data_IF_830659576479
#
_entry.id   IF_830659576479
#
_cell.length_a   1.000
_cell.length_b   1.000
_cell.length_c   1.000
_cell.angle_alpha   90.00
_cell.angle_beta   90.00
_cell.angle_gamma   90.00
#
_symmetry.space_group_name_H-M   'P 1'
#
loop_
_entity.id
_entity.type
_entity.pdbx_description
1 polymer ?
#
# COMPACT_ATOMS: atom_id res chain seq x y z
N UNK A 1 49.77 14.59 -56.85
CA UNK A 1 50.51 13.88 -55.60
C UNK A 1 49.96 14.83 -54.25
N UNK A 2 49.59 13.62 -53.44
CA UNK A 2 48.88 13.56 -52.20
C UNK A 2 48.64 15.32 -51.69
N UNK A 3 47.77 15.76 -50.89
CA UNK A 3 46.95 15.08 -49.34
C UNK A 3 45.48 14.93 -49.51
N UNK A 4 44.92 13.69 -49.22
CA UNK A 4 43.23 13.33 -49.10
C UNK A 4 43.88 13.04 -47.50
N UNK A 5 43.16 13.00 -46.48
CA UNK A 5 42.90 12.59 -45.07
C UNK A 5 43.03 13.46 -44.14
N UNK A 6 42.32 14.33 -44.19
CA UNK A 6 42.10 14.85 -42.56
C UNK A 6 40.24 14.86 -41.87
N UNK A 7 40.15 14.28 -42.90
CA UNK A 7 38.20 14.06 -42.71
C UNK A 7 38.17 12.97 -41.89
N UNK A 8 38.66 12.29 -41.32
CA UNK A 8 38.22 11.37 -40.41
C UNK A 8 38.96 11.84 -38.69
N UNK A 9 38.36 12.64 -38.56
CA UNK A 9 38.48 13.00 -36.83
C UNK A 9 37.09 12.38 -36.34
N UNK A 10 37.86 11.08 -36.34
CA UNK A 10 37.21 10.17 -35.29
C UNK A 10 36.07 10.24 -34.39
N UNK A 11 34.88 10.64 -34.34
CA UNK A 11 33.54 10.63 -34.13
C UNK A 11 33.45 8.81 -33.14
N UNK A 12 34.42 8.30 -32.69
CA UNK A 12 34.32 7.29 -32.07
C UNK A 12 33.31 6.87 -31.40
N UNK A 13 31.83 6.05 -31.92
CA UNK A 13 30.83 6.26 -30.58
C UNK A 13 31.18 5.86 -29.54
N UNK A 14 31.06 6.61 -28.55
CA UNK A 14 31.57 6.80 -26.72
C UNK A 14 30.65 5.33 -26.30
N UNK A 15 31.39 4.38 -26.78
CA UNK A 15 30.47 2.67 -26.54
C UNK A 15 30.27 2.92 -24.85
N UNK A 16 29.08 3.93 -24.73
CA UNK A 16 28.07 3.91 -23.55
C UNK A 16 28.31 2.90 -22.53
N UNK A 17 28.37 2.57 -21.63
CA UNK A 17 28.40 1.75 -20.65
C UNK A 17 26.68 1.05 -20.09
N UNK A 18 26.11 1.12 -21.10
CA UNK A 18 24.32 1.17 -20.87
C UNK A 18 24.26 0.01 -20.08
N UNK A 19 24.76 -1.06 -20.43
CA UNK A 19 24.75 -2.05 -20.03
C UNK A 19 25.07 -2.18 -18.16
N UNK A 20 25.59 -1.32 -17.72
CA UNK A 20 25.98 -0.97 -16.88
C UNK A 20 24.84 0.15 -15.77
N UNK A 21 24.86 1.32 -16.85
CA UNK A 21 23.60 2.20 -16.21
C UNK A 21 21.98 1.69 -15.91
N UNK A 22 21.91 0.73 -16.45
CA UNK A 22 20.38 0.32 -16.71
C UNK A 22 19.90 -0.50 -15.05
N UNK A 23 21.08 -1.47 -14.94
CA UNK A 23 20.76 -2.15 -13.25
C UNK A 23 20.84 -1.04 -12.66
N UNK A 24 21.44 -0.34 -12.33
CA UNK A 24 22.18 0.82 -11.23
C UNK A 24 20.73 1.79 -11.22
N UNK A 25 19.94 2.33 -12.28
CA UNK A 25 19.22 3.24 -12.59
C UNK A 25 17.84 2.61 -11.76
N UNK A 26 17.46 1.00 -11.93
CA UNK A 26 16.57 0.10 -11.87
C UNK A 26 16.63 0.16 -10.60
N UNK A 27 17.78 -0.02 -9.89
CA UNK A 27 18.08 -0.40 -8.22
C UNK A 27 17.65 0.80 -7.62
N UNK A 28 18.14 2.31 -7.99
CA UNK A 28 17.61 3.44 -7.29
C UNK A 28 16.69 3.63 -7.57
N UNK A 29 15.33 3.12 -8.78
CA UNK A 29 14.26 3.76 -8.78
C UNK A 29 13.44 2.92 -8.15
N UNK A 30 13.72 1.71 -7.73
CA UNK A 30 12.72 0.53 -7.27
C UNK A 30 13.32 0.93 -5.54
N UNK A 31 14.49 1.75 -5.50
CA UNK A 31 15.03 1.71 -3.66
C UNK A 31 13.77 3.38 -3.50
N UNK A 32 13.86 3.82 -4.27
CA UNK A 32 13.32 5.46 -3.83
C UNK A 32 11.90 4.76 -3.49
N UNK A 33 11.29 3.97 -4.66
CA UNK A 33 9.51 4.10 -4.29
C UNK A 33 9.49 2.85 -3.42
N UNK A 34 10.37 2.17 -2.96
CA UNK A 34 10.55 1.15 -1.53
C UNK A 34 10.25 1.98 -0.41
N UNK A 35 11.09 3.19 0.00
CA UNK A 35 11.30 3.76 0.50
C UNK A 35 10.34 4.54 0.86
N UNK A 36 9.77 5.45 -0.20
CA UNK A 36 8.56 6.15 0.07
C UNK A 36 7.43 5.67 0.44
N UNK A 37 6.88 4.31 -0.11
CA UNK A 37 6.26 3.62 0.33
C UNK A 37 5.98 3.21 2.20
N UNK A 38 7.45 2.44 2.04
CA UNK A 38 7.52 2.36 3.45
C UNK A 38 7.36 3.41 4.71
N UNK A 39 7.89 4.31 4.38
CA UNK A 39 7.39 5.82 5.09
C UNK A 39 5.73 6.00 5.19
N UNK A 40 4.83 5.37 3.96
CA UNK A 40 3.63 6.05 4.30
C UNK A 40 3.11 4.36 5.10
N UNK A 41 3.62 3.23 5.04
CA UNK A 41 3.40 2.28 5.57
C UNK A 41 3.84 2.22 6.99
N UNK A 42 4.71 2.87 7.59
CA UNK A 42 4.73 3.27 8.84
C UNK A 42 4.11 4.50 9.44
N UNK A 43 3.88 5.31 8.33
CA UNK A 43 2.44 6.64 9.53
C UNK A 43 1.46 5.95 9.34
N UNK A 44 1.16 5.45 8.32
CA UNK A 44 -0.69 4.93 8.21
C UNK A 44 -0.63 3.86 9.57
N UNK A 45 0.33 3.41 9.80
CA UNK A 45 0.16 1.92 10.76
C UNK A 45 -0.24 2.46 11.71
N UNK A 46 0.83 3.75 12.04
CA UNK A 46 1.49 4.50 13.76
C UNK A 46 0.07 5.34 14.06
N UNK A 47 -0.06 6.21 12.97
CA UNK A 47 -1.38 7.18 12.85
C UNK A 47 -2.77 6.47 13.36
N UNK A 48 -2.60 5.03 12.55
CA UNK A 48 -3.83 4.53 13.04
C UNK A 48 -4.41 4.12 14.00
N UNK A 49 -2.99 3.40 14.73
CA UNK A 49 -3.25 2.48 15.86
C UNK A 49 -2.96 4.15 16.99
N UNK A 50 -2.49 4.95 16.82
CA UNK A 50 -2.94 6.19 17.73
C UNK A 50 -4.36 6.71 17.72
N UNK A 51 -4.42 6.67 16.38
CA UNK A 51 -6.54 7.11 16.43
C UNK A 51 -7.38 6.09 17.52
N UNK A 52 -6.98 4.27 16.71
CA UNK A 52 -7.95 3.75 18.09
C UNK A 52 -7.75 4.19 19.36
N UNK A 53 -6.12 4.08 19.98
CA UNK A 53 -5.84 4.09 21.01
C UNK A 53 -6.77 5.33 21.87
N UNK A 54 -6.52 6.74 20.66
CA UNK A 54 -7.11 7.87 21.75
C UNK A 54 -8.49 7.56 21.16
N UNK A 55 -9.42 7.08 20.34
CA UNK A 55 -10.65 6.85 20.73
C UNK A 55 -11.36 5.98 21.43
N UNK A 56 -10.33 5.16 22.04
CA UNK A 56 -10.95 3.89 22.76
C UNK A 56 -11.54 2.94 21.67
N UNK A 57 -10.87 2.77 20.67
CA UNK A 57 -11.79 1.22 20.01
C UNK A 57 -10.63 0.69 19.99
N UNK A 58 -9.64 0.20 21.02
CA UNK A 58 -8.84 -0.59 20.52
C UNK A 58 -9.50 -2.14 20.66
N UNK A 59 -8.85 -3.04 20.93
CA UNK A 59 -9.33 -4.80 20.87
C UNK A 59 -9.84 -4.57 22.56
N UNK A 60 -9.11 -4.01 23.59
CA UNK A 60 -9.30 -4.00 24.78
C UNK A 60 -10.63 -3.42 25.28
N UNK A 61 -10.91 -1.98 24.45
CA UNK A 61 -12.20 -1.30 24.61
C UNK A 61 -13.67 -2.06 24.33
N UNK A 62 -13.90 -2.70 23.77
CA UNK A 62 -15.23 -3.67 23.14
C UNK A 62 -15.87 -2.88 22.46
N UNK A 63 -15.60 -1.78 22.13
CA UNK A 63 -16.50 -0.85 20.62
C UNK A 63 -15.92 -1.09 19.74
N UNK A 64 -16.55 -2.54 18.82
CA UNK A 64 -16.60 -2.69 17.73
C UNK A 64 -17.37 -2.34 17.06
N UNK A 65 -17.75 -1.89 15.05
CA UNK A 65 -18.11 -1.76 15.24
C UNK A 65 -18.79 -2.72 13.94
N UNK A 66 -20.25 -3.01 14.57
CA UNK A 66 -20.97 -4.25 14.25
C UNK A 66 -22.16 -3.46 13.46
N UNK A 67 -22.22 -4.13 11.94
CA UNK A 67 -23.60 -3.79 11.56
C UNK A 67 -24.34 -5.34 11.01
N UNK A 68 -25.59 -4.94 11.32
CA UNK A 68 -26.39 -6.09 11.23
C UNK A 68 -26.80 -6.26 9.46
N UNK A 69 -26.85 -7.36 9.24
CA UNK A 69 -27.49 -8.08 8.20
C UNK A 69 -28.30 -9.33 8.22
N UNK A 70 -30.11 -8.82 8.71
CA UNK A 70 -30.97 -9.49 9.02
C UNK A 70 -30.71 -9.81 10.33
N UNK A 71 -31.61 -10.83 10.42
CA UNK A 71 -31.55 -11.97 11.88
C UNK A 71 -30.34 -12.59 12.33
N UNK A 72 -29.86 -13.28 11.40
CA UNK A 72 -28.90 -14.25 11.45
C UNK A 72 -27.34 -14.02 11.40
N UNK A 73 -26.96 -12.89 11.15
CA UNK A 73 -25.76 -12.87 10.28
C UNK A 73 -25.74 -11.21 11.26
N UNK A 74 -23.94 -10.97 11.26
CA UNK A 74 -23.49 -9.67 11.52
C UNK A 74 -22.53 -9.64 11.17
N UNK A 75 -21.73 -8.16 10.50
CA UNK A 75 -20.62 -7.92 9.56
C UNK A 75 -19.76 -7.00 10.75
N UNK A 76 -19.06 -7.72 11.13
CA UNK A 76 -17.54 -6.66 11.88
C UNK A 76 -17.00 -6.39 10.63
N UNK A 77 -17.08 -4.63 10.98
CA UNK A 77 -16.41 -3.80 9.45
C UNK A 77 -15.13 -3.87 10.35
N UNK A 78 -13.77 -4.72 9.62
CA UNK A 78 -12.69 -4.28 10.11
C UNK A 78 -12.26 -3.34 9.13
N UNK A 79 -11.77 -2.37 9.30
CA UNK A 79 -10.61 -1.11 8.00
C UNK A 79 -9.90 -1.62 7.09
N UNK A 80 -9.47 -3.19 7.62
CA UNK A 80 -8.52 -3.43 6.42
C UNK A 80 -9.67 -3.80 5.10
N UNK A 81 -10.98 -4.11 5.71
CA UNK A 81 -12.12 -4.16 4.72
C UNK A 81 -12.36 -3.05 3.09
N UNK A 82 -12.24 -1.99 4.31
CA UNK A 82 -12.59 -1.01 3.78
C UNK A 82 -11.81 0.18 2.99
N UNK A 83 -10.54 -0.70 3.23
CA UNK A 83 -9.13 -0.66 2.72
C UNK A 83 -9.40 -1.16 1.33
N UNK A 84 -9.67 -2.33 1.41
CA UNK A 84 -9.75 -2.99 0.06
C UNK A 84 -10.80 -2.79 -1.09
N UNK A 85 -11.59 -2.14 -0.28
CA UNK A 85 -12.98 -1.72 -1.21
C UNK A 85 -12.47 -0.31 -1.72
N UNK A 86 -11.59 0.63 -0.75
CA UNK A 86 -11.23 1.60 -1.56
C UNK A 86 -10.44 1.34 -2.38
N UNK A 87 -9.09 0.20 -2.98
CA UNK A 87 -8.51 0.18 -3.73
C UNK A 87 -9.17 -0.38 -4.89
N UNK A 88 -9.75 -1.23 -4.78
CA UNK A 88 -10.38 -1.61 -5.50
C UNK A 88 -11.15 -1.15 -6.62
N UNK A 89 -11.71 0.18 -5.90
CA UNK A 89 -12.85 1.48 -6.53
C UNK A 89 -11.77 2.24 -6.89
N UNK A 90 -10.66 3.07 -6.71
CA UNK A 90 -9.71 3.49 -7.10
C UNK A 90 -9.25 3.03 -8.25
N UNK A 91 -9.04 1.28 -8.63
CA UNK A 91 -8.33 0.69 -9.25
C UNK A 91 -9.31 0.57 -10.49
N UNK A 92 -10.27 0.40 -10.32
CA UNK A 92 -11.57 0.14 -11.40
C UNK A 92 -12.03 1.69 -12.05
N UNK A 93 -12.16 3.02 -11.29
CA UNK A 93 -12.35 4.35 -11.54
C UNK A 93 -10.76 4.22 -12.92
N UNK A 94 -9.46 3.83 -12.56
CA UNK A 94 -8.76 4.11 -13.41
C UNK A 94 -7.35 5.56 -12.97
N UNK A 95 -7.75 5.90 -11.44
CA UNK A 95 -7.21 6.74 -10.61
C UNK A 95 -6.03 6.07 -9.71
N UNK A 96 -5.42 4.94 -10.02
CA UNK A 96 -4.48 4.18 -9.31
C UNK A 96 -3.15 5.00 -9.66
N UNK A 97 -3.08 5.62 -10.75
CA UNK A 97 -1.60 6.23 -11.15
C UNK A 97 -1.72 7.49 -10.51
N UNK A 98 -2.98 8.04 -10.36
CA UNK A 98 -2.69 9.55 -9.69
C UNK A 98 -2.54 9.32 -8.29
N UNK A 99 -2.82 8.39 -7.47
CA UNK A 99 -2.46 8.47 -6.29
C UNK A 99 -0.82 8.10 -5.65
N UNK A 100 -0.46 9.11 -4.99
CA UNK A 100 0.72 9.27 -4.49
C UNK A 100 1.60 7.83 -3.61
N UNK A 101 2.74 6.98 -4.04
CA UNK A 101 3.22 6.01 -3.68
C UNK A 101 3.16 5.67 -1.98
N UNK A 102 3.04 7.28 -1.58
CA UNK A 102 2.91 7.77 0.49
C UNK A 102 1.66 7.20 0.50
N UNK A 103 1.06 7.40 0.21
CA UNK A 103 -0.76 7.21 0.19
C UNK A 103 -0.85 5.72 0.20
N UNK A 104 -0.44 4.99 -0.89
CA UNK A 104 -0.86 3.67 -1.05
C UNK A 104 -0.16 2.98 0.14
N UNK A 105 1.33 3.40 0.29
CA UNK A 105 1.85 3.12 1.61
C UNK A 105 1.35 3.25 3.09
N UNK A 106 0.30 4.98 3.18
CA UNK A 106 -0.41 4.64 4.21
C UNK A 106 -1.41 3.84 4.15
N UNK A 107 -2.23 3.56 3.21
CA UNK A 107 -3.37 2.74 3.06
C UNK A 107 -2.99 1.66 3.39
N UNK A 108 -2.26 0.58 3.27
CA UNK A 108 -1.53 -0.52 3.66
C UNK A 108 -1.02 -0.64 4.87
N UNK A 109 -0.38 0.71 5.32
CA UNK A 109 -0.24 0.37 7.00
C UNK A 109 -1.34 0.82 7.77
N UNK A 110 -2.70 1.05 7.18
CA UNK A 110 -3.46 1.36 8.15
C UNK A 110 -3.83 -0.31 8.21
N UNK A 111 -4.66 -0.72 6.94
CA UNK A 111 -4.62 -2.14 6.85
C UNK A 111 -4.00 -3.51 7.51
N UNK A 112 -2.65 -2.94 7.28
CA UNK A 112 -1.82 -3.77 8.35
C UNK A 112 -1.94 -3.56 9.73
N UNK A 113 -2.08 -2.44 10.76
CA UNK A 113 -2.45 -2.16 12.13
C UNK A 113 -3.86 -3.36 12.56
N UNK A 114 -5.05 -3.38 11.18
CA UNK A 114 -5.49 -4.26 12.25
C UNK A 114 -5.50 -5.32 11.77
N UNK A 115 -4.78 -6.29 10.67
CA UNK A 115 -4.31 -7.37 10.52
C UNK A 115 -3.36 -7.97 11.81
N UNK A 116 -2.46 -7.00 12.14
CA UNK A 116 -1.42 -7.46 13.17
C UNK A 116 -2.05 -6.91 14.60
N UNK A 117 -3.01 -6.03 14.87
CA UNK A 117 -3.34 -5.76 16.12
C UNK A 117 -4.26 -6.26 16.70
N UNK A 118 -5.42 -6.64 15.75
CA UNK A 118 -6.56 -7.67 16.20
C UNK A 118 -6.72 -8.73 15.91
N UNK A 119 -6.90 -9.81 16.82
CA UNK A 119 -7.02 -11.49 16.54
C UNK A 119 -8.10 -11.52 15.46
N UNK A 120 -9.18 -10.95 15.85
CA UNK A 120 -10.84 -11.18 14.97
C UNK A 120 -10.28 -10.56 13.54
N UNK A 121 -9.57 -10.32 13.11
CA UNK A 121 -9.71 -9.36 11.94
C UNK A 121 -9.77 -10.37 10.71
N UNK A 122 -10.14 -11.68 10.60
CA UNK A 122 -10.62 -12.85 10.04
C UNK A 122 -12.35 -12.61 9.86
N UNK A 123 -12.27 -12.77 10.93
CA UNK A 123 -13.90 -12.80 11.77
C UNK A 123 -14.83 -11.97 10.95
N UNK A 124 -14.85 -11.54 9.66
CA UNK A 124 -15.84 -10.52 8.92
C UNK A 124 -17.11 -10.66 9.30
N UNK A 125 -17.35 -11.75 8.85
CA UNK A 125 -19.01 -12.28 9.08
C UNK A 125 -19.22 -13.52 10.58
N UNK A 126 -19.57 -12.98 11.33
CA UNK A 126 -20.43 -13.55 12.64
C UNK A 126 -21.31 -14.40 12.38
N UNK A 127 -22.13 -15.38 12.81
CA UNK A 127 -23.21 -15.57 12.70
C UNK A 127 -24.09 -15.49 13.91
N UNK A 128 -25.00 -14.43 14.38
CA UNK A 128 -25.47 -15.04 15.56
C UNK A 128 -26.51 -16.04 15.45
N UNK A 129 -25.56 -16.48 17.13
CA UNK A 129 -25.95 -17.49 17.73
C UNK A 129 -27.73 -17.17 17.87
N UNK A 130 -28.43 -17.78 17.39
CA UNK A 130 -29.77 -17.80 18.20
C UNK A 130 -29.49 -18.56 19.61
N UNK A 131 -29.43 -17.26 20.20
CA UNK A 131 -29.55 -17.39 21.81
C UNK A 131 -30.81 -18.04 22.05
N UNK A 132 -31.26 -19.62 22.17
CA UNK A 132 -32.43 -19.94 22.72
C UNK A 132 -32.61 -20.01 23.95
N UNK A 133 -33.35 -18.34 24.55
CA UNK A 133 -33.90 -18.43 25.34
C UNK A 133 -34.73 -19.72 26.09
#
# INVERSE_FOLDING_TARGET
>A
MSTKINTELELAPKKIKVKKMLPAVVLATTFYYSSIFTLGLMLGYLATRLYCKKMGIDEESGDKIFFDVGKKWTIHLHHWIMGVIVIAFVSLAGWSQEIPVFLWGALFGMMAQDIYDYNDWHEVIIKKEEVKI
#
